data_IF_960641266836
#
_entry.id   IF_960641266836
#
_cell.length_a   1.000
_cell.length_b   1.000
_cell.length_c   1.000
_cell.angle_alpha   90.00
_cell.angle_beta   90.00
_cell.angle_gamma   90.00
#
_symmetry.space_group_name_H-M   'P 1'
#
loop_
_entity.id
_entity.type
_entity.pdbx_description
1 polymer ?
#
# COMPACT_ATOMS: atom_id res chain seq x y z
N UNK A 1 -0.21 1.34 5.79
CA UNK A 1 0.41 0.58 6.74
C UNK A 1 0.18 0.86 8.36
N UNK A 2 0.94 2.26 8.56
CA UNK A 2 0.82 2.76 10.36
C UNK A 2 -0.45 2.66 10.77
N UNK A 3 -1.01 3.51 10.34
CA UNK A 3 -2.68 3.81 10.89
C UNK A 3 -3.38 2.40 10.69
N UNK A 4 -3.45 1.85 9.43
CA UNK A 4 -4.59 1.00 9.73
C UNK A 4 -4.44 -0.18 10.11
N UNK A 5 -2.93 -0.57 10.12
CA UNK A 5 -2.41 -2.14 10.62
C UNK A 5 -1.21 -1.72 11.61
N UNK A 6 -1.18 -1.29 12.19
CA UNK A 6 0.23 -0.80 13.32
C UNK A 6 1.21 -1.93 12.57
N UNK A 7 1.82 -1.79 11.60
CA UNK A 7 2.69 -2.90 10.90
C UNK A 7 4.13 -1.75 11.03
N UNK A 8 4.40 -0.60 11.46
CA UNK A 8 5.62 0.06 11.62
C UNK A 8 5.23 1.47 12.86
N UNK A 9 5.89 1.57 13.17
CA UNK A 9 5.99 2.60 14.42
C UNK A 9 5.62 3.95 13.54
N UNK A 10 6.24 4.45 12.68
CA UNK A 10 6.52 5.35 11.54
C UNK A 10 6.27 5.29 10.41
N UNK A 11 6.45 6.22 9.66
CA UNK A 11 6.46 6.23 8.25
C UNK A 11 7.08 8.19 8.32
N UNK A 12 7.85 8.33 6.75
CA UNK A 12 7.90 10.01 6.38
C UNK A 12 6.64 10.53 5.24
N UNK A 13 5.96 9.85 4.95
CA UNK A 13 5.28 10.15 3.92
C UNK A 13 3.89 9.55 4.36
N UNK A 14 2.59 9.84 3.53
CA UNK A 14 1.59 9.18 2.99
C UNK A 14 0.78 9.32 2.26
N UNK A 15 0.71 7.73 1.47
CA UNK A 15 0.80 7.72 -0.03
C UNK A 15 -1.26 7.78 -0.15
N UNK A 16 -1.84 8.75 -0.39
CA UNK A 16 -3.10 8.62 -0.34
C UNK A 16 -4.24 8.81 -1.47
N UNK A 17 -5.24 8.67 -1.85
CA UNK A 17 -6.20 9.33 -3.01
C UNK A 17 -7.10 10.67 -2.47
N UNK A 18 -7.16 11.77 -2.60
CA UNK A 18 -7.64 12.54 -2.05
C UNK A 18 -8.31 13.95 -2.54
N UNK A 19 -9.52 14.02 -2.72
CA UNK A 19 -10.80 14.54 -2.90
C UNK A 19 -11.47 15.85 -2.03
N UNK A 20 -11.05 17.29 -2.51
CA UNK A 20 -10.88 18.05 -3.73
C UNK A 20 -9.73 17.91 -3.71
N UNK A 21 -8.81 17.40 -5.06
CA UNK A 21 -7.24 17.41 -5.05
C UNK A 21 -6.48 18.71 -4.21
N UNK A 22 -7.06 19.94 -5.39
CA UNK A 22 -6.25 21.22 -4.63
C UNK A 22 -6.19 21.19 -3.48
N UNK A 23 -7.72 21.36 -3.19
CA UNK A 23 -7.67 22.27 -1.26
C UNK A 23 -7.13 21.44 -0.74
N UNK A 24 -6.92 20.14 -0.81
CA UNK A 24 -6.12 18.81 0.42
C UNK A 24 -4.47 19.15 0.06
N UNK A 25 -4.37 19.59 -1.14
CA UNK A 25 -2.68 19.65 -1.45
C UNK A 25 -2.58 20.93 -0.50
N UNK A 26 -2.79 22.38 -1.15
CA UNK A 26 -2.97 23.84 -0.55
C UNK A 26 -2.97 23.63 1.48
N UNK A 27 -3.99 22.41 2.34
CA UNK A 27 -3.91 22.39 3.26
C UNK A 27 -2.48 21.27 3.85
N UNK A 28 -2.14 21.26 3.14
CA UNK A 28 -0.99 19.42 3.19
C UNK A 28 0.11 20.60 3.26
N UNK A 29 0.05 21.24 2.51
CA UNK A 29 1.71 22.26 2.14
C UNK A 29 1.72 23.27 3.79
N UNK A 30 0.28 23.59 3.96
CA UNK A 30 0.19 24.47 4.96
C UNK A 30 0.42 23.79 6.44
N UNK A 31 0.25 22.52 6.53
CA UNK A 31 0.33 21.68 7.82
C UNK A 31 1.88 21.44 7.82
N UNK A 32 2.49 21.09 6.62
CA UNK A 32 3.67 20.33 6.58
C UNK A 32 4.61 21.76 6.97
N UNK A 33 4.55 22.78 6.34
CA UNK A 33 5.51 24.33 7.27
C UNK A 33 4.95 24.49 8.38
N UNK A 34 4.17 24.15 9.13
CA UNK A 34 3.69 24.23 10.41
C UNK A 34 4.47 23.38 11.04
N UNK A 35 4.48 22.17 10.50
CA UNK A 35 4.63 20.95 11.86
C UNK A 35 6.48 20.81 11.32
N UNK A 36 6.93 21.33 10.37
CA UNK A 36 8.46 20.85 9.87
C UNK A 36 8.28 20.01 8.43
N UNK A 37 7.25 19.02 7.87
CA UNK A 37 7.28 17.96 7.16
C UNK A 37 7.75 18.55 6.16
N UNK A 38 8.88 17.52 5.21
CA UNK A 38 9.07 17.39 4.12
C UNK A 38 8.31 17.79 3.19
N UNK A 39 8.49 18.27 2.02
CA UNK A 39 7.50 18.61 1.12
C UNK A 39 7.44 17.21 0.16
N UNK A 40 5.91 17.19 0.22
CA UNK A 40 5.29 16.03 -0.12
C UNK A 40 5.40 14.64 0.67
N UNK A 41 5.12 15.13 2.03
CA UNK A 41 4.87 14.32 2.69
C UNK A 41 3.49 13.10 2.59
N UNK A 42 2.63 14.18 1.89
CA UNK A 42 1.29 13.76 1.70
C UNK A 42 1.21 14.13 -0.07
N UNK A 43 1.09 12.98 -0.50
CA UNK A 43 0.99 12.67 -2.14
C UNK A 43 0.39 11.90 -2.30
N UNK A 44 -0.27 11.53 -3.74
CA UNK A 44 -0.83 11.33 -4.85
C UNK A 44 -0.16 10.10 -5.73
N UNK A 45 0.85 9.51 -4.95
CA UNK A 45 1.90 8.18 -5.86
C UNK A 45 0.91 6.70 -6.00
N UNK A 46 0.00 6.71 -5.07
CA UNK A 46 -0.78 5.16 -5.14
C UNK A 46 -1.82 5.54 -6.08
N UNK A 47 -1.86 6.64 -6.75
CA UNK A 47 -2.88 6.73 -7.79
C UNK A 47 -2.87 5.59 -9.06
N UNK A 48 -1.56 5.85 -9.68
CA UNK A 48 -1.00 4.98 -10.39
C UNK A 48 -1.42 3.01 -10.19
N UNK A 49 -2.00 3.12 -9.46
CA UNK A 49 -1.91 1.43 -8.98
C UNK A 49 -3.41 0.99 -8.52
N UNK A 50 -4.30 1.79 -8.70
CA UNK A 50 -5.86 2.10 -8.32
C UNK A 50 -6.34 1.31 -9.33
N UNK A 51 -6.97 -0.06 -8.92
CA UNK A 51 -7.66 -1.17 -9.19
C UNK A 51 -9.20 -0.34 -9.62
N UNK A 52 -10.22 -0.79 -10.82
CA UNK A 52 -11.57 -0.63 -10.89
C UNK A 52 -12.33 -1.71 -9.83
N UNK A 53 -11.90 -2.37 -9.28
CA UNK A 53 -12.59 -2.91 -8.09
C UNK A 53 -11.81 -2.87 -7.18
N UNK A 54 -11.85 -1.31 -6.46
CA UNK A 54 -11.09 -0.65 -5.21
C UNK A 54 -12.09 -1.20 -3.69
N UNK A 55 -11.68 -1.78 -3.02
CA UNK A 55 -12.06 -1.95 -1.72
C UNK A 55 -11.30 -1.40 -0.60
N UNK A 56 -12.19 0.01 0.10
CA UNK A 56 -11.85 0.22 1.40
C UNK A 56 -12.63 0.18 2.44
N UNK A 57 -11.59 0.58 3.57
CA UNK A 57 -12.51 0.43 5.15
C UNK A 57 -12.68 1.64 5.91
N UNK A 58 -12.74 2.03 6.71
CA UNK A 58 -12.63 3.01 8.28
C UNK A 58 -12.71 2.30 9.07
N UNK A 59 -12.82 1.20 9.12
CA UNK A 59 -11.93 0.47 10.71
C UNK A 59 -11.08 0.96 11.06
N UNK A 60 -10.72 0.89 12.46
CA UNK A 60 -9.38 1.71 12.86
C UNK A 60 -8.76 2.92 12.75
N UNK A 61 -9.73 3.38 12.04
CA UNK A 61 -9.45 5.14 11.50
C UNK A 61 -9.63 5.77 12.36
N UNK A 62 -9.18 7.12 12.38
CA UNK A 62 -9.61 8.45 13.62
C UNK A 62 -11.08 8.63 12.66
N UNK A 63 -11.85 9.40 13.33
CA UNK A 63 -12.69 10.04 12.45
C UNK A 63 -12.69 11.50 13.07
N UNK A 64 -13.15 12.64 11.79
CA UNK A 64 -13.11 13.80 12.15
C UNK A 64 -14.68 14.36 11.39
N UNK A 65 -15.12 15.67 11.64
CA UNK A 65 -16.83 16.21 11.21
C UNK A 65 -16.35 16.16 9.66
N UNK A 66 -15.17 16.75 9.14
CA UNK A 66 -14.79 17.27 8.13
C UNK A 66 -14.04 16.52 7.51
N UNK A 67 -13.39 15.57 7.46
CA UNK A 67 -12.75 14.60 6.69
C UNK A 67 -13.07 13.08 6.96
N UNK A 68 -13.57 12.62 5.90
CA UNK A 68 -13.25 11.02 5.82
C UNK A 68 -12.52 10.26 5.79
N UNK A 69 -12.00 9.80 6.22
CA UNK A 69 -10.86 8.79 6.09
C UNK A 69 -11.12 7.48 5.41
N UNK A 70 -10.70 6.08 4.28
CA UNK A 70 -10.70 5.35 4.87
C UNK A 70 -9.25 4.79 4.08
N UNK A 71 -9.03 3.45 4.58
CA UNK A 71 -7.99 2.84 3.88
C UNK A 71 -8.50 1.47 3.20
N UNK A 72 -7.47 0.79 2.06
CA UNK A 72 -7.74 -0.17 1.21
C UNK A 72 -7.74 -1.44 2.38
N UNK A 73 -8.81 -2.41 2.08
CA UNK A 73 -8.67 -3.76 2.80
C UNK A 73 -7.42 -4.34 2.44
N UNK A 74 -6.83 -5.16 3.34
CA UNK A 74 -5.75 -5.80 3.56
C UNK A 74 -5.17 -6.87 2.10
N UNK A 75 -6.20 -7.30 1.66
CA UNK A 75 -6.34 -7.77 0.56
C UNK A 75 -5.92 -7.04 -0.62
N UNK A 76 -6.68 -5.79 -0.41
CA UNK A 76 -6.90 -5.03 -1.63
C UNK A 76 -5.47 -4.19 -1.46
N UNK A 77 -4.68 -3.92 -0.17
CA UNK A 77 -3.55 -3.24 -0.18
C UNK A 77 -2.47 -4.45 -0.51
N UNK A 78 -2.48 -5.45 -0.25
CA UNK A 78 -1.66 -6.28 -0.78
C UNK A 78 -1.53 -6.36 -2.48
N UNK A 79 -2.47 -6.74 -2.93
CA UNK A 79 -2.70 -6.44 -4.31
C UNK A 79 -1.64 -5.21 -5.44
N UNK A 80 -2.36 -4.23 -4.23
CA UNK A 80 -1.58 -2.53 -4.57
C UNK A 80 -0.18 -3.05 -4.43
N UNK A 81 0.65 -3.51 -3.54
CA UNK A 81 2.06 -3.53 -3.29
C UNK A 81 2.51 -4.31 -4.25
N UNK A 82 2.14 -5.40 -4.43
CA UNK A 82 2.56 -6.61 -5.46
C UNK A 82 2.89 -5.46 -6.74
N UNK A 83 1.66 -4.41 -7.43
CA UNK A 83 1.85 -4.12 -8.30
C UNK A 83 2.28 -2.66 -8.62
N UNK A 84 3.35 -2.30 -7.24
CA UNK A 84 3.68 -1.18 -7.33
C UNK A 84 5.41 -1.75 -7.13
N UNK A 85 5.42 -3.27 -7.02
CA UNK A 85 6.77 -3.56 -6.24
C UNK A 85 7.69 -3.51 -7.42
N UNK A 86 9.27 -2.78 -6.97
CA UNK A 86 9.79 -2.68 -7.74
C UNK A 86 11.01 -3.48 -7.78
N UNK A 87 11.49 -4.34 -9.07
CA UNK A 87 12.54 -5.20 -8.80
C UNK A 87 14.02 -4.72 -9.31
N UNK A 88 15.11 -4.45 -8.50
CA UNK A 88 16.29 -3.71 -8.68
C UNK A 88 16.84 -3.05 -7.95
N UNK A 89 16.21 -3.25 -6.79
CA UNK A 89 16.74 -2.64 -5.65
C UNK A 89 16.76 -3.61 -4.40
N UNK A 90 17.76 -4.53 -4.77
CA UNK A 90 17.73 -5.89 -3.66
C UNK A 90 18.33 -4.93 -2.17
N UNK A 91 17.92 -4.42 -1.85
CA UNK A 91 18.10 -4.52 -0.37
C UNK A 91 16.37 -5.42 0.73
N UNK A 92 16.90 -7.06 0.84
CA UNK A 92 15.75 -7.92 1.20
C UNK A 92 15.23 -6.96 2.92
N UNK A 93 15.69 -5.29 2.62
CA UNK A 93 15.28 -4.44 4.09
C UNK A 93 14.15 -3.04 3.22
N UNK A 94 13.81 -3.00 1.96
CA UNK A 94 12.74 -2.53 1.36
C UNK A 94 11.73 -2.25 1.85
N UNK A 95 11.47 -1.56 2.64
CA UNK A 95 9.87 -1.28 3.30
C UNK A 95 8.51 -1.83 2.58
N UNK A 96 8.67 -1.95 1.51
CA UNK A 96 7.60 -2.65 0.50
C UNK A 96 7.57 -4.02 0.17
N UNK A 97 8.63 -4.54 0.65
CA UNK A 97 8.77 -5.77 0.64
C UNK A 97 8.37 -6.52 1.92
N UNK A 98 8.95 -5.51 3.24
CA UNK A 98 8.11 -6.24 4.88
C UNK A 98 6.78 -5.52 4.94
N UNK A 99 6.51 -4.68 4.10
CA UNK A 99 4.79 -4.36 4.28
C UNK A 99 4.02 -5.70 3.14
N UNK A 100 4.73 -5.99 1.92
CA UNK A 100 4.00 -7.54 1.46
C UNK A 100 4.34 -9.16 2.40
N UNK A 101 5.20 -9.10 3.04
CA UNK A 101 5.41 -10.00 4.31
C UNK A 101 4.20 -10.12 5.17
N UNK A 102 4.16 -8.82 5.48
CA UNK A 102 3.32 -8.55 6.92
C UNK A 102 2.14 -9.07 6.41
N UNK A 103 1.28 -8.29 5.44
CA UNK A 103 0.26 -8.75 4.45
C UNK A 103 -0.28 -9.92 4.43
N UNK A 104 1.27 -10.77 3.64
CA UNK A 104 0.87 -12.21 3.63
C UNK A 104 0.48 -13.38 4.89
N UNK A 105 1.14 -12.92 5.58
CA UNK A 105 1.14 -13.32 7.03
C UNK A 105 0.02 -12.77 7.38
N UNK A 106 -0.69 -11.88 7.85
CA UNK A 106 -1.73 -11.34 8.41
C UNK A 106 -3.19 -12.26 8.08
N UNK A 107 -2.74 -12.19 6.13
CA UNK A 107 -4.40 -12.50 5.23
C UNK A 107 -3.67 -14.41 5.48
N UNK A 108 -2.97 -15.28 6.36
CA UNK A 108 -2.63 -16.17 6.51
C UNK A 108 -2.51 -17.06 5.07
N UNK A 109 -2.19 -16.35 4.21
CA UNK A 109 -1.78 -17.01 2.11
C UNK A 109 -1.12 -18.05 2.39
N UNK A 110 -0.86 -19.18 2.07
CA UNK A 110 -0.12 -20.50 2.50
C UNK A 110 0.99 -20.66 1.00
N UNK A 111 0.42 -20.17 -0.17
CA UNK A 111 1.54 -20.08 -1.34
C UNK A 111 1.57 -19.01 -2.24
N UNK A 112 2.58 -19.14 -2.69
CA UNK A 112 2.76 -17.95 -3.76
C UNK A 112 1.15 -17.62 -4.65
N UNK A 113 0.69 -18.63 -5.18
CA UNK A 113 -0.23 -19.07 -6.06
C UNK A 113 -1.44 -18.61 -5.16
N UNK A 114 -1.47 -18.85 -3.71
CA UNK A 114 -2.85 -18.10 -3.32
C UNK A 114 -2.44 -16.15 -3.19
N UNK A 115 -1.65 -16.08 -2.87
CA UNK A 115 -1.24 -14.43 -3.15
C UNK A 115 -1.49 -13.64 -5.04
N UNK A 116 -1.54 -14.54 -5.89
CA UNK A 116 -1.15 -14.08 -7.26
C UNK A 116 -2.58 -14.43 -7.74
N UNK A 117 -3.32 -15.28 -7.15
CA UNK A 117 -5.14 -15.23 -7.03
C UNK A 117 -5.77 -14.65 -6.52
N UNK A 118 -5.25 -13.92 -5.77
CA UNK A 118 -6.00 -13.14 -4.90
C UNK A 118 -5.56 -11.22 -6.07
N UNK A 119 -4.12 -10.92 -6.23
CA UNK A 119 -3.64 -9.85 -7.16
C UNK A 119 -4.87 -10.06 -8.15
N UNK A 120 -5.33 -11.06 -8.74
CA UNK A 120 -5.82 -11.16 -10.52
C UNK A 120 -7.40 -11.16 -9.97
N UNK A 121 -7.76 -11.22 -8.71
CA UNK A 121 -9.39 -10.39 -8.20
C UNK A 121 -9.40 -8.45 -8.33
N UNK A 122 -7.96 -8.17 -7.83
CA UNK A 122 -8.44 -6.82 -8.43
C UNK A 122 -7.72 -6.21 -9.39
N UNK A 123 -6.76 -7.04 -10.63
CA UNK A 123 -5.90 -6.77 -11.60
C UNK A 123 -6.27 -7.81 -12.82
N UNK A 124 -6.28 -7.42 -13.85
CA UNK A 124 -6.28 -8.84 -14.91
C UNK A 124 -4.98 -9.04 -15.48
N UNK A 125 -4.75 -10.10 -15.59
CA UNK A 125 -3.87 -11.00 -15.69
C UNK A 125 -2.76 -10.49 -16.76
N UNK A 126 -3.35 -9.62 -17.66
CA UNK A 126 -2.22 -8.85 -18.80
C UNK A 126 -1.71 -7.26 -18.22
N UNK A 127 -2.40 -7.44 -16.72
CA UNK A 127 -1.36 -6.15 -16.55
C UNK A 127 -1.16 -6.43 -15.09
N UNK A 128 -0.86 -7.38 -14.98
CA UNK A 128 0.26 -7.91 -13.61
C UNK A 128 1.71 -8.42 -13.74
N UNK A 129 2.41 -7.34 -13.50
CA UNK A 129 4.00 -7.29 -14.19
C UNK A 129 4.35 -8.72 -13.52
N UNK A 130 5.13 -9.43 -14.25
CA UNK A 130 5.90 -10.74 -14.02
C UNK A 130 6.67 -10.84 -12.90
N UNK A 131 7.01 -9.26 -12.71
CA UNK A 131 8.14 -9.23 -11.71
C UNK A 131 7.44 -9.47 -9.97
N UNK A 132 6.10 -9.21 -10.14
CA UNK A 132 5.17 -9.34 -8.81
C UNK A 132 5.29 -11.04 -8.60
N UNK A 133 5.35 -11.59 -9.68
CA UNK A 133 5.18 -12.89 -9.19
C UNK A 133 6.69 -13.41 -8.37
N UNK A 134 7.33 -13.11 -9.62
CA UNK A 134 9.16 -13.39 -8.97
C UNK A 134 9.16 -12.85 -7.71
N UNK A 135 8.61 -11.92 -7.38
CA UNK A 135 9.08 -11.60 -6.13
C UNK A 135 8.48 -12.40 -5.04
N UNK A 136 6.97 -12.75 -5.07
CA UNK A 136 6.08 -13.08 -4.34
C UNK A 136 6.49 -14.77 -4.27
N UNK A 137 7.08 -15.32 -5.38
CA UNK A 137 7.76 -16.75 -5.41
C UNK A 137 9.43 -16.85 -4.59
N UNK A 138 10.14 -16.08 -4.65
CA UNK A 138 11.15 -15.79 -3.96
C UNK A 138 11.13 -16.04 -2.55
N UNK A 139 10.08 -15.06 -1.85
CA UNK A 139 9.56 -15.01 -0.50
C UNK A 139 9.47 -16.39 -0.27
N UNK A 140 8.50 -17.10 -0.74
CA UNK A 140 7.95 -18.00 -0.29
C UNK A 140 9.60 -19.40 -0.36
N UNK A 141 10.31 -19.17 -1.27
CA UNK A 141 11.31 -20.25 -1.67
C UNK A 141 12.39 -19.82 -0.50
N UNK A 142 12.88 -18.43 -0.43
CA UNK A 142 13.51 -18.12 0.84
C UNK A 142 12.97 -18.44 2.22
N UNK A 143 11.71 -18.89 2.75
CA UNK A 143 11.44 -19.64 3.48
C UNK A 143 10.90 -17.94 4.73
N UNK A 144 10.86 -16.89 4.07
CA UNK A 144 10.15 -15.58 4.47
C UNK A 144 8.88 -15.32 4.72
N UNK A 145 7.86 -16.24 4.45
CA UNK A 145 6.51 -15.80 4.88
C UNK A 145 6.64 -17.22 6.03
#
# INVERSE_FOLDING_TARGET
>A
MVLAFGARVSTKDVDAIFQPTQVVRDVARQVGESLGFEIGWLNDAAKGFVSSRHETTNAALPQFDHLRLTAPTPEYLLAMKCMASRIGVVSADADDVRDIVFLIRHLKLGSAKEVMDLVAVYYPANRIPIKAQYLVEGLYAEGRI
#
